data_IF_612968611417
#
_entry.id   IF_612968611417
#
_cell.length_a   1.000
_cell.length_b   1.000
_cell.length_c   1.000
_cell.angle_alpha   90.00
_cell.angle_beta   90.00
_cell.angle_gamma   90.00
#
_symmetry.space_group_name_H-M   'P 1'
#
loop_
_entity.id
_entity.type
_entity.pdbx_description
1 polymer ?
#
# COMPACT_ATOMS: atom_id res chain seq x y z
N UNK A 1 25.48 -6.50 31.94
CA UNK A 1 24.81 -7.75 32.19
C UNK A 1 22.90 -7.56 32.74
N UNK A 2 22.63 -7.21 31.65
CA UNK A 2 21.37 -6.77 31.18
C UNK A 2 20.90 -7.71 30.10
N UNK A 3 20.60 -8.80 30.64
CA UNK A 3 20.02 -10.05 29.45
C UNK A 3 18.09 -9.80 30.08
N UNK A 4 17.82 -9.10 29.28
CA UNK A 4 16.11 -8.91 28.69
C UNK A 4 15.78 -10.33 28.76
N UNK A 5 15.48 -10.95 29.27
CA UNK A 5 14.64 -12.13 29.15
C UNK A 5 13.18 -11.33 28.66
N UNK A 6 13.09 -11.57 27.29
CA UNK A 6 11.77 -11.30 26.53
C UNK A 6 11.00 -12.29 27.31
N UNK A 7 9.80 -11.81 27.71
CA UNK A 7 8.13 -12.45 28.05
C UNK A 7 7.71 -13.57 26.90
N UNK A 8 7.72 -14.78 27.78
CA UNK A 8 6.85 -15.38 26.15
C UNK A 8 6.01 -15.23 25.29
N UNK A 9 5.46 -14.51 25.57
CA UNK A 9 4.19 -14.05 25.67
C UNK A 9 4.64 -13.03 23.91
N UNK A 10 5.38 -12.06 24.45
CA UNK A 10 6.29 -11.88 23.10
C UNK A 10 6.92 -12.76 22.07
N UNK A 11 7.85 -13.59 22.65
CA UNK A 11 7.85 -14.72 21.56
C UNK A 11 7.37 -15.55 20.53
N UNK A 12 6.16 -15.78 21.10
CA UNK A 12 4.88 -16.42 20.51
C UNK A 12 4.13 -15.60 19.63
N UNK A 13 4.33 -14.74 20.14
CA UNK A 13 3.57 -12.91 19.12
C UNK A 13 4.20 -12.74 17.90
N UNK A 14 5.54 -12.60 18.13
CA UNK A 14 6.72 -12.83 17.36
C UNK A 14 6.86 -13.53 16.33
N UNK A 15 6.51 -15.02 16.26
CA UNK A 15 6.26 -15.95 15.51
C UNK A 15 5.12 -15.93 14.55
N UNK A 16 4.30 -16.11 15.11
CA UNK A 16 2.80 -15.41 14.60
C UNK A 16 3.12 -14.20 13.44
N UNK A 17 3.86 -13.57 13.63
CA UNK A 17 4.03 -12.12 13.00
C UNK A 17 4.42 -12.17 11.98
N UNK A 18 5.65 -13.13 12.10
CA UNK A 18 6.83 -13.10 11.05
C UNK A 18 5.97 -13.86 9.96
N UNK A 19 5.11 -15.22 10.53
CA UNK A 19 4.36 -16.35 9.61
C UNK A 19 3.86 -15.43 8.97
N UNK A 20 2.77 -14.54 9.37
CA UNK A 20 1.83 -13.26 8.52
C UNK A 20 2.65 -12.57 7.26
N UNK A 21 3.86 -12.18 8.06
CA UNK A 21 4.74 -11.15 7.55
C UNK A 21 5.25 -11.65 5.64
N UNK A 22 5.81 -13.18 6.29
CA UNK A 22 6.27 -13.68 5.00
C UNK A 22 5.10 -14.55 4.24
N UNK A 23 3.76 -14.85 4.25
CA UNK A 23 2.74 -14.95 3.60
C UNK A 23 1.82 -14.05 3.00
N UNK A 24 2.29 -12.29 3.27
CA UNK A 24 1.71 -11.42 2.77
C UNK A 24 2.65 -11.02 1.65
N UNK A 25 4.35 -11.29 2.08
CA UNK A 25 5.04 -10.54 0.90
C UNK A 25 5.17 -12.15 -0.43
N UNK A 26 4.75 -13.20 -0.26
CA UNK A 26 4.51 -14.22 -0.94
C UNK A 26 2.95 -13.64 -1.81
N UNK A 27 1.85 -12.96 -1.45
CA UNK A 27 0.73 -12.92 -1.87
C UNK A 27 0.85 -11.40 -2.84
N UNK A 28 2.13 -10.59 -2.02
CA UNK A 28 2.26 -9.25 -2.75
C UNK A 28 3.37 -10.08 -4.43
N UNK A 29 3.81 -10.97 -4.18
CA UNK A 29 4.75 -11.32 -5.66
C UNK A 29 4.02 -11.78 -6.21
N UNK A 30 2.81 -12.78 -6.28
CA UNK A 30 1.99 -13.61 -6.57
C UNK A 30 0.80 -12.42 -7.35
N UNK A 31 0.86 -11.25 -6.41
CA UNK A 31 -0.37 -10.00 -7.05
C UNK A 31 0.47 -9.07 -7.77
N UNK A 32 1.70 -8.92 -7.52
CA UNK A 32 2.46 -8.15 -9.16
C UNK A 32 2.59 -8.92 -10.49
N UNK A 33 2.65 -10.20 -9.97
CA UNK A 33 2.90 -11.18 -11.39
C UNK A 33 1.93 -10.85 -12.33
N UNK A 34 0.58 -11.29 -11.68
CA UNK A 34 -0.60 -11.87 -12.21
C UNK A 34 -0.78 -10.28 -12.71
N UNK A 35 -0.98 -9.34 -11.84
CA UNK A 35 -1.34 -8.00 -12.45
C UNK A 35 -0.53 -7.45 -13.68
N UNK A 36 0.97 -7.64 -13.20
CA UNK A 36 1.91 -7.50 -14.68
C UNK A 36 1.64 -8.37 -16.08
N UNK A 37 0.90 -9.63 -15.91
CA UNK A 37 0.49 -10.29 -16.83
C UNK A 37 -1.03 -9.46 -17.19
N UNK A 38 -1.82 -9.00 -16.72
CA UNK A 38 -2.74 -8.22 -17.32
C UNK A 38 -2.72 -7.27 -17.64
N UNK A 39 -1.81 -6.33 -17.26
CA UNK A 39 -1.46 -4.70 -17.60
C UNK A 39 -0.83 -4.87 -18.65
N UNK A 40 0.10 -5.93 -19.70
CA UNK A 40 0.98 -5.86 -20.71
C UNK A 40 -0.12 -5.62 -21.71
N UNK A 41 -0.94 -5.89 -21.60
CA UNK A 41 -1.98 -5.71 -23.36
C UNK A 41 -2.49 -4.39 -23.33
N UNK A 42 -2.91 -3.94 -21.80
CA UNK A 42 -4.03 -2.69 -21.99
C UNK A 42 -3.18 -1.33 -21.76
N UNK A 43 -1.32 -1.48 -21.42
CA UNK A 43 -0.48 -0.22 -21.08
C UNK A 43 -0.02 -0.17 -22.43
N UNK A 44 0.10 -0.94 -23.30
CA UNK A 44 0.60 -1.04 -24.80
C UNK A 44 -0.26 -0.09 -25.50
N UNK A 45 -1.77 -0.30 -25.55
CA UNK A 45 -2.71 0.88 -25.89
C UNK A 45 -2.97 2.17 -25.54
N UNK A 46 -2.92 2.29 -24.15
CA UNK A 46 -2.85 3.34 -22.97
C UNK A 46 -1.97 4.36 -23.35
N UNK A 47 -0.86 3.89 -23.47
CA UNK A 47 0.34 4.06 -23.56
C UNK A 47 0.49 4.93 -25.01
N UNK A 48 0.07 3.84 -25.92
CA UNK A 48 0.35 4.53 -27.54
C UNK A 48 -0.56 5.51 -27.68
N UNK A 49 -1.74 5.73 -27.29
CA UNK A 49 -2.63 6.42 -27.55
C UNK A 49 -2.62 7.81 -26.86
N UNK A 50 -2.14 7.96 -25.53
CA UNK A 50 -1.29 8.60 -24.41
C UNK A 50 -0.28 9.64 -25.19
N UNK A 51 0.80 9.10 -25.68
CA UNK A 51 2.26 9.25 -26.55
C UNK A 51 1.50 9.68 -27.12
N UNK A 52 0.67 9.50 -28.31
CA UNK A 52 0.19 9.45 -30.01
C UNK A 52 -0.28 11.01 -29.50
N UNK A 53 -1.42 11.34 -28.52
CA UNK A 53 -1.23 12.88 -27.91
C UNK A 53 -0.69 13.58 -27.45
N UNK A 54 0.35 13.53 -26.68
CA UNK A 54 1.53 14.40 -26.37
C UNK A 54 2.57 14.53 -27.36
N UNK A 55 2.80 13.57 -28.10
CA UNK A 55 3.89 13.42 -29.58
C UNK A 55 3.00 14.77 -30.65
N UNK A 56 1.84 14.47 -30.73
CA UNK A 56 0.80 15.48 -31.37
C UNK A 56 1.19 16.99 -31.16
N UNK A 57 0.73 16.73 -29.68
CA UNK A 57 0.75 18.24 -29.04
C UNK A 57 2.36 19.38 -29.48
N UNK A 58 3.54 17.80 -29.56
CA UNK A 58 4.91 18.36 -28.67
C UNK A 58 5.21 18.73 -30.51
N UNK A 59 4.72 18.27 -31.46
CA UNK A 59 4.94 18.33 -33.19
C UNK A 59 4.41 19.59 -33.51
N UNK A 60 3.39 20.24 -32.51
CA UNK A 60 2.73 21.28 -33.31
C UNK A 60 3.09 22.71 -32.27
N UNK A 61 3.35 22.10 -31.04
CA UNK A 61 4.59 23.46 -30.11
C UNK A 61 5.69 23.55 -31.08
N UNK A 62 6.70 22.44 -31.65
CA UNK A 62 7.63 22.09 -32.45
C UNK A 62 7.63 23.03 -33.42
N UNK A 63 6.25 22.99 -34.56
CA UNK A 63 6.33 23.51 -35.85
C UNK A 63 5.99 25.13 -35.26
N UNK A 64 5.01 25.40 -34.09
CA UNK A 64 4.89 26.91 -33.91
C UNK A 64 6.18 27.93 -33.80
N UNK A 65 6.99 26.87 -32.95
CA UNK A 65 8.37 27.20 -32.11
C UNK A 65 9.43 27.80 -33.06
N UNK A 66 9.25 26.53 -34.64
CA UNK A 66 10.27 26.70 -35.83
C UNK A 66 9.55 27.99 -36.75
N UNK A 67 8.37 28.11 -37.12
CA UNK A 67 8.01 29.22 -37.44
C UNK A 67 8.29 30.40 -36.85
N UNK A 68 7.91 30.48 -35.74
CA UNK A 68 8.85 31.70 -35.26
C UNK A 68 10.26 31.83 -35.08
N UNK A 69 11.05 30.69 -35.33
CA UNK A 69 12.84 31.21 -35.25
C UNK A 69 12.84 31.56 -36.58
N UNK A 70 12.46 31.70 -37.42
CA UNK A 70 13.15 32.42 -38.99
C UNK A 70 12.56 33.78 -38.67
N UNK A 71 11.28 34.32 -37.82
CA UNK A 71 11.24 35.82 -37.67
C UNK A 71 11.84 36.34 -36.77
N UNK A 72 12.90 35.94 -36.29
CA UNK A 72 13.37 36.86 -34.72
C UNK A 72 14.67 36.38 -34.65
N UNK A 73 15.53 37.26 -34.00
CA UNK A 73 17.02 37.43 -33.42
C UNK A 73 17.03 35.94 -31.86
N UNK A 74 18.10 35.73 -31.60
CA UNK A 74 18.30 34.59 -30.72
C UNK A 74 17.88 34.51 -29.58
N UNK A 75 18.82 35.96 -28.82
CA UNK A 75 18.12 36.12 -27.81
C UNK A 75 16.55 36.79 -27.18
N UNK A 76 15.92 36.87 -28.61
CA UNK A 76 14.52 37.25 -27.84
C UNK A 76 13.67 35.44 -28.45
N UNK A 77 14.05 34.83 -29.24
CA UNK A 77 13.79 33.29 -29.72
C UNK A 77 14.09 32.58 -28.45
N UNK A 78 14.98 33.12 -27.60
CA UNK A 78 15.23 31.68 -26.56
C UNK A 78 14.38 32.16 -25.08
N UNK A 79 13.78 33.71 -24.97
CA UNK A 79 12.74 33.80 -23.96
C UNK A 79 11.47 33.63 -24.24
N UNK A 80 11.28 33.61 -25.71
CA UNK A 80 9.38 33.46 -26.08
C UNK A 80 9.53 31.59 -25.79
N UNK A 81 10.42 30.92 -26.38
CA UNK A 81 10.49 29.66 -26.00
C UNK A 81 10.70 28.93 -24.61
N UNK A 82 11.15 29.38 -24.29
CA UNK A 82 11.09 28.88 -22.50
C UNK A 82 9.71 29.37 -21.99
N UNK A 83 9.37 30.78 -21.83
CA UNK A 83 7.48 31.10 -21.90
C UNK A 83 6.46 30.25 -22.26
N UNK A 84 7.00 29.49 -23.84
CA UNK A 84 5.70 29.06 -24.10
C UNK A 84 6.09 27.28 -23.47
N UNK A 85 7.25 27.13 -23.25
CA UNK A 85 7.47 25.67 -22.93
C UNK A 85 7.10 25.32 -21.60
N UNK A 86 7.21 26.56 -20.83
CA UNK A 86 6.53 26.77 -19.19
C UNK A 86 5.32 26.77 -19.42
N UNK A 87 4.73 27.56 -20.12
CA UNK A 87 2.87 27.64 -20.29
C UNK A 87 2.15 25.78 -20.77
N UNK A 88 3.12 25.41 -21.90
CA UNK A 88 3.10 23.80 -21.92
C UNK A 88 3.12 22.95 -20.81
N UNK A 89 4.22 23.30 -20.15
CA UNK A 89 4.14 22.27 -18.87
C UNK A 89 3.04 22.53 -17.55
N UNK A 90 2.96 23.87 -17.61
CA UNK A 90 1.87 24.56 -16.35
C UNK A 90 0.36 24.09 -17.26
N UNK A 91 -0.03 23.52 -18.83
CA UNK A 91 -1.02 23.03 -19.13
C UNK A 91 -1.26 21.84 -18.79
N UNK A 92 0.32 21.33 -18.83
CA UNK A 92 0.52 19.62 -18.61
C UNK A 92 -0.18 18.81 -17.28
N UNK A 93 0.27 19.87 -16.42
CA UNK A 93 0.45 19.92 -14.85
C UNK A 93 -0.75 20.52 -14.65
N UNK A 94 -1.39 21.35 -14.67
CA UNK A 94 -3.07 21.53 -14.62
C UNK A 94 -3.81 20.32 -15.53
N UNK A 95 -3.42 20.05 -16.09
CA UNK A 95 -3.90 18.58 -17.05
C UNK A 95 -4.22 17.13 -16.65
N UNK A 96 -3.22 17.05 -15.88
CA UNK A 96 -2.80 16.06 -14.64
C UNK A 96 -3.64 16.35 -13.49
N UNK A 97 -3.38 17.67 -13.03
CA UNK A 97 -4.09 18.29 -11.37
C UNK A 97 -5.62 18.00 -12.54
N UNK A 98 -6.07 17.99 -13.50
CA UNK A 98 -7.61 18.42 -13.92
C UNK A 98 -8.32 17.26 -13.51
N UNK A 99 -7.57 15.77 -13.28
CA UNK A 99 -8.27 14.73 -12.44
C UNK A 99 -8.77 15.31 -10.88
N UNK A 100 -7.48 16.34 -10.23
CA UNK A 100 -8.07 16.79 -8.72
C UNK A 100 -8.76 17.91 -8.76
N UNK A 101 -9.38 18.53 -10.29
CA UNK A 101 -9.93 20.05 -9.45
C UNK A 101 -11.14 20.22 -10.01
N UNK A 102 -11.54 19.24 -9.60
CA UNK A 102 -13.38 19.30 -9.48
C UNK A 102 -13.76 19.67 -7.84
N UNK A 103 -12.88 19.59 -7.25
CA UNK A 103 -13.46 20.18 -5.86
C UNK A 103 -13.25 21.65 -5.31
N UNK A 104 -12.31 22.80 -6.43
CA UNK A 104 -12.30 23.98 -5.93
C UNK A 104 -13.28 24.98 -6.22
N UNK A 105 -14.71 24.10 -5.74
CA UNK A 105 -16.01 24.88 -5.21
C UNK A 105 -15.57 25.17 -3.67
N UNK A 106 -15.31 26.95 -3.49
CA UNK A 106 -15.54 26.98 -1.99
C UNK A 106 -17.21 26.67 -1.66
N UNK A 107 -17.27 25.96 -1.82
CA UNK A 107 -19.18 25.30 -1.88
C UNK A 107 -18.49 24.76 -0.28
N UNK A 108 -19.61 24.66 0.68
CA UNK A 108 -20.35 24.27 1.72
C UNK A 108 -20.48 22.61 1.60
N UNK A 109 -20.89 22.39 0.68
CA UNK A 109 -20.77 20.79 -0.28
C UNK A 109 -19.60 20.09 -0.55
N UNK A 110 -18.51 21.16 -0.96
CA UNK A 110 -16.81 20.56 -1.25
C UNK A 110 -16.05 20.14 -0.23
N UNK A 111 -16.49 21.37 0.80
CA UNK A 111 -15.82 21.02 1.98
C UNK A 111 -15.93 20.03 2.74
N UNK A 112 -17.87 19.12 2.93
CA UNK A 112 -18.17 18.57 3.18
C UNK A 112 -17.59 16.99 2.80
N UNK A 113 -17.42 17.33 1.58
CA UNK A 113 -17.38 15.89 0.87
C UNK A 113 -15.86 15.65 1.25
N UNK A 114 -14.71 16.40 1.40
CA UNK A 114 -13.46 16.65 1.69
C UNK A 114 -13.23 16.12 3.65
N UNK A 115 -14.31 16.67 4.37
CA UNK A 115 -14.22 16.35 5.55
C UNK A 115 -14.60 14.72 5.91
N UNK A 116 -15.53 14.16 4.54
CA UNK A 116 -15.95 13.25 5.14
C UNK A 116 -14.96 11.96 4.13
N UNK A 117 -14.52 12.76 3.31
CA UNK A 117 -13.29 11.94 2.31
C UNK A 117 -11.84 11.62 3.63
N UNK A 118 -12.01 12.68 4.49
CA UNK A 118 -10.86 12.14 5.60
C UNK A 118 -11.07 11.64 6.69
N UNK A 119 -12.56 11.71 7.21
CA UNK A 119 -12.97 10.91 8.49
C UNK A 119 -12.80 9.39 7.96
N UNK A 120 -13.45 8.78 6.77
CA UNK A 120 -13.60 7.78 5.88
C UNK A 120 -12.24 7.29 5.62
N UNK A 121 -11.36 7.92 5.20
CA UNK A 121 -9.83 7.87 5.21
C UNK A 121 -9.94 7.12 3.24
N UNK A 122 -11.40 7.86 2.50
CA UNK A 122 -11.26 7.54 1.00
C UNK A 122 -10.76 8.21 -0.12
N UNK A 123 -9.49 7.80 -0.81
CA UNK A 123 -8.83 8.22 -1.52
C UNK A 123 -7.64 8.90 -1.36
N UNK A 124 -7.02 9.26 -2.25
CA UNK A 124 -5.69 10.08 -1.80
C UNK A 124 -6.20 11.27 -1.70
N UNK A 125 -5.85 12.45 -0.59
CA UNK A 125 -6.01 13.47 -0.29
C UNK A 125 -4.61 14.08 -0.81
N UNK A 126 -4.37 14.45 -1.62
CA UNK A 126 -3.18 15.42 -2.03
C UNK A 126 -2.54 16.78 -0.92
N UNK A 127 -1.58 16.61 -0.45
CA UNK A 127 -0.66 17.89 0.22
C UNK A 127 -0.96 19.13 -0.52
N UNK A 128 -0.94 19.32 -1.89
CA UNK A 128 -0.56 20.69 -2.51
C UNK A 128 -1.98 21.04 -3.14
N UNK A 129 -3.54 20.62 -2.41
CA UNK A 129 -4.36 20.81 -2.10
C UNK A 129 -5.04 21.59 -1.40
N UNK A 130 -3.99 21.73 0.03
CA UNK A 130 -4.64 22.39 1.15
C UNK A 130 -3.77 23.30 1.24
N UNK A 131 -4.45 24.59 1.53
CA UNK A 131 -3.48 25.57 2.66
C UNK A 131 -2.10 24.83 3.78
N UNK A 132 -1.66 25.66 4.43
CA UNK A 132 -0.87 24.93 5.75
C UNK A 132 -1.52 25.21 6.80
N UNK A 133 -2.43 26.19 6.88
CA UNK A 133 -3.44 25.58 8.23
C UNK A 133 -4.04 24.61 8.13
N UNK A 134 -4.88 24.52 6.80
CA UNK A 134 -5.77 23.22 6.50
C UNK A 134 -5.50 21.59 6.55
N UNK A 135 -4.01 22.08 6.20
CA UNK A 135 -3.14 20.58 6.45
C UNK A 135 -3.23 20.48 8.02
N UNK A 136 -2.69 21.40 8.87
CA UNK A 136 -2.72 21.01 10.28
C UNK A 136 -4.11 20.87 10.90
N UNK A 137 -5.30 21.08 10.37
CA UNK A 137 -6.30 21.34 10.99
C UNK A 137 -6.79 19.69 10.47
N UNK A 138 -6.61 19.63 9.36
CA UNK A 138 -6.95 17.73 8.75
C UNK A 138 -6.35 16.98 9.43
N UNK A 139 -4.99 17.38 10.63
CA UNK A 139 -4.54 16.07 11.09
C UNK A 139 -4.87 16.25 12.15
N UNK A 140 -5.37 17.35 13.19
CA UNK A 140 -6.62 16.99 14.21
C UNK A 140 -7.80 16.35 14.22
N UNK A 141 -8.31 17.30 12.94
CA UNK A 141 -9.64 16.31 12.54
C UNK A 141 -9.64 14.83 12.36
N UNK A 142 -8.32 14.43 11.39
CA UNK A 142 -8.77 12.92 11.28
C UNK A 142 -8.34 11.97 12.55
N UNK A 143 -7.17 12.93 13.23
CA UNK A 143 -6.97 12.22 15.20
C UNK A 143 -8.30 11.61 15.77
N UNK A 144 -8.84 12.38 15.75
CA UNK A 144 -10.67 12.33 16.71
C UNK A 144 -11.76 11.89 15.49
N UNK A 145 -11.53 12.02 14.12
CA UNK A 145 -12.57 11.58 13.40
C UNK A 145 -12.60 10.26 12.81
N UNK A 146 -11.10 9.53 12.62
CA UNK A 146 -11.28 8.28 12.21
C UNK A 146 -11.27 7.40 13.53
N UNK A 147 -11.61 7.15 14.64
CA UNK A 147 -11.50 6.38 15.76
C UNK A 147 -13.35 6.60 15.70
N UNK A 148 -14.00 7.76 15.73
CA UNK A 148 -15.50 8.09 16.09
C UNK A 148 -16.07 7.06 15.18
N UNK A 149 -15.65 7.24 13.39
CA UNK A 149 -16.12 6.91 12.60
C UNK A 149 -16.03 5.52 12.09
N UNK A 150 -14.64 4.77 12.97
CA UNK A 150 -14.75 3.60 13.24
C UNK A 150 -15.66 3.05 14.66
N UNK A 151 -16.30 3.98 15.75
CA UNK A 151 -16.64 3.32 16.46
C UNK A 151 -18.95 2.99 15.68
N UNK A 152 -18.45 4.46 14.83
CA UNK A 152 -20.12 4.16 14.14
C UNK A 152 -20.08 2.70 13.05
N UNK A 153 -19.10 2.71 12.42
CA UNK A 153 -18.72 1.87 11.39
C UNK A 153 -19.20 -0.49 12.69
N UNK A 154 -18.79 -0.10 13.31
CA UNK A 154 -18.68 -1.21 14.24
C UNK A 154 -19.77 -1.74 14.96
N UNK A 155 -21.21 -0.73 15.17
CA UNK A 155 -22.54 -0.50 15.61
C UNK A 155 -23.54 -1.13 14.60
N UNK A 156 -22.84 -0.45 12.99
CA UNK A 156 -23.61 -1.18 11.74
C UNK A 156 -23.57 -1.85 11.43
N UNK A 157 -21.95 -2.42 11.93
CA UNK A 157 -21.63 -4.16 11.45
C UNK A 157 -22.23 -4.98 12.53
N UNK A 158 -22.60 -4.73 13.91
CA UNK A 158 -23.42 -5.78 14.86
C UNK A 158 -24.85 -5.75 14.18
N UNK A 159 -25.29 -4.29 13.96
CA UNK A 159 -27.14 -4.37 12.98
C UNK A 159 -27.23 -5.04 12.00
N UNK A 160 -26.08 -5.36 10.91
CA UNK A 160 -26.12 -5.85 9.54
C UNK A 160 -25.81 -7.56 9.96
N UNK A 161 -24.87 -7.93 10.71
CA UNK A 161 -23.93 -9.26 11.07
C UNK A 161 -25.93 -10.13 12.01
N UNK A 162 -26.45 -9.22 12.67
CA UNK A 162 -27.80 -9.69 12.97
C UNK A 162 -28.75 -10.00 11.92
N UNK A 163 -28.64 -9.43 10.62
CA UNK A 163 -29.61 -9.39 9.66
C UNK A 163 -28.68 -10.56 8.58
N UNK A 164 -28.01 -10.58 8.45
CA UNK A 164 -26.81 -11.23 7.21
C UNK A 164 -25.85 -12.11 8.14
N UNK A 165 -26.21 -13.65 7.81
CA UNK A 165 -24.77 -14.31 8.05
C UNK A 165 -24.35 -15.46 7.25
N UNK A 166 -23.22 -15.38 7.59
CA UNK A 166 -22.24 -16.65 6.80
C UNK A 166 -22.24 -16.25 4.98
N UNK A 167 -22.21 -16.74 3.84
CA UNK A 167 -21.53 -16.53 2.57
C UNK A 167 -23.05 -15.65 2.04
N UNK A 168 -24.08 -15.32 2.57
CA UNK A 168 -25.27 -14.46 1.96
C UNK A 168 -24.26 -12.86 2.63
N UNK A 169 -23.51 -12.66 2.92
CA UNK A 169 -22.58 -11.25 3.42
C UNK A 169 -21.84 -10.80 2.13
N UNK A 170 -21.25 -11.99 1.83
CA UNK A 170 -20.35 -11.75 0.16
C UNK A 170 -21.70 -11.43 -0.72
N UNK A 171 -22.38 -12.57 -1.11
CA UNK A 171 -23.43 -12.25 -2.03
C UNK A 171 -24.03 -10.43 -1.70
N UNK A 172 -24.42 -10.62 -0.90
CA UNK A 172 -25.11 -9.05 0.03
C UNK A 172 -24.16 -8.13 -0.84
N UNK A 173 -22.77 -8.01 -0.58
CA UNK A 173 -22.36 -6.74 -1.09
C UNK A 173 -21.73 -6.60 -2.37
N UNK A 174 -22.02 -8.12 -2.88
CA UNK A 174 -21.68 -7.71 -4.77
C UNK A 174 -23.02 -7.20 -5.20
N UNK A 175 -24.18 -7.69 -4.47
CA UNK A 175 -25.08 -7.17 -5.17
C UNK A 175 -25.95 -5.77 -4.70
N UNK A 176 -25.27 -5.25 -3.52
CA UNK A 176 -24.99 -3.96 -2.76
C UNK A 176 -24.49 -3.11 -4.13
N UNK A 177 -22.98 -3.31 -4.33
CA UNK A 177 -22.08 -3.29 -5.14
C UNK A 177 -22.99 -3.06 -6.84
N UNK A 178 -23.72 -3.69 -7.40
CA UNK A 178 -24.64 -3.57 -8.42
C UNK A 178 -25.41 -2.69 -8.71
N UNK A 179 -26.03 -2.77 -7.45
CA UNK A 179 -27.69 -1.83 -7.38
C UNK A 179 -26.75 -0.09 -7.24
N UNK A 180 -25.65 0.15 -6.94
CA UNK A 180 -25.52 1.08 -6.44
C UNK A 180 -24.64 1.85 -7.72
N UNK A 181 -24.17 0.59 -8.92
CA UNK A 181 -23.24 1.25 -9.77
C UNK A 181 -24.39 1.65 -10.72
N UNK A 182 -25.48 0.80 -10.72
CA UNK A 182 -26.75 0.87 -11.47
C UNK A 182 -27.09 2.21 -11.51
N UNK A 183 -27.48 2.74 -10.09
CA UNK A 183 -27.81 3.92 -9.68
C UNK A 183 -27.02 5.21 -10.26
N UNK A 184 -25.20 4.47 -9.67
CA UNK A 184 -24.46 5.50 -10.40
C UNK A 184 -24.52 5.97 -12.15
N UNK A 185 -24.80 5.13 -12.83
CA UNK A 185 -25.00 5.42 -13.86
C UNK A 185 -25.66 5.71 -14.50
N UNK A 186 -27.37 5.53 -14.11
CA UNK A 186 -28.49 6.46 -13.97
C UNK A 186 -28.56 7.98 -13.75
N UNK A 187 -27.54 7.98 -12.95
CA UNK A 187 -27.37 9.59 -12.44
C UNK A 187 -26.23 10.54 -12.96
N UNK A 188 -25.20 9.79 -13.58
CA UNK A 188 -24.48 10.39 -14.22
C UNK A 188 -24.72 10.51 -16.00
N UNK A 189 -26.07 11.13 -15.72
CA UNK A 189 -26.41 10.98 -17.60
C UNK A 189 -25.55 11.94 -18.86
N UNK A 190 -24.39 12.24 -18.46
CA UNK A 190 -23.70 12.87 -19.29
C UNK A 190 -22.24 13.03 -19.39
N UNK A 191 -21.28 12.20 -18.98
CA UNK A 191 -19.90 11.84 -19.18
C UNK A 191 -19.70 10.85 -19.79
N UNK A 192 -18.54 10.82 -21.15
CA UNK A 192 -18.24 9.67 -21.65
C UNK A 192 -18.60 8.25 -21.15
N UNK A 193 -18.81 7.73 -22.54
CA UNK A 193 -19.43 6.00 -22.60
C UNK A 193 -18.38 5.10 -22.05
N UNK A 194 -17.77 4.97 -20.73
CA UNK A 194 -17.16 4.17 -19.93
C UNK A 194 -18.25 2.80 -19.75
N UNK A 195 -17.42 1.49 -19.75
CA UNK A 195 -18.19 0.26 -19.70
C UNK A 195 -18.91 0.49 -18.56
N UNK A 196 -20.07 -0.33 -18.42
CA UNK A 196 -20.43 -0.54 -17.22
C UNK A 196 -20.10 -1.33 -16.28
N UNK A 197 -18.77 -1.93 -16.57
CA UNK A 197 -17.26 -2.84 -15.64
C UNK A 197 -16.66 -1.62 -15.26
N UNK A 198 -16.68 -1.01 -16.31
CA UNK A 198 -15.99 0.66 -15.26
C UNK A 198 -16.43 1.14 -14.00
N UNK A 199 -17.76 1.24 -14.00
CA UNK A 199 -18.55 2.02 -12.89
C UNK A 199 -18.44 0.87 -11.60
N UNK A 200 -19.08 -0.45 -12.23
CA UNK A 200 -19.10 -1.21 -11.10
C UNK A 200 -17.90 -1.54 -10.43
N UNK A 201 -16.84 -1.58 -11.08
CA UNK A 201 -15.17 -1.68 -10.41
C UNK A 201 -15.22 -0.72 -9.37
N UNK A 202 -15.11 0.79 -10.32
CA UNK A 202 -15.03 2.08 -9.25
C UNK A 202 -15.73 2.25 -8.45
N UNK A 203 -16.98 2.03 -8.06
CA UNK A 203 -18.01 1.90 -6.97
C UNK A 203 -17.32 0.34 -6.06
N UNK A 204 -17.37 -0.59 -6.42
CA UNK A 204 -16.29 -1.43 -5.47
C UNK A 204 -15.22 -0.79 -4.51
N UNK A 205 -14.08 0.05 -5.82
CA UNK A 205 -13.31 0.32 -4.88
C UNK A 205 -13.43 1.37 -4.55
N UNK A 206 -14.57 2.60 -4.23
CA UNK A 206 -15.05 3.49 -3.48
C UNK A 206 -15.07 2.57 -1.93
N UNK A 207 -16.14 1.72 -2.11
CA UNK A 207 -16.71 0.87 -0.71
C UNK A 207 -15.74 0.74 -0.43
N UNK A 208 -14.39 -0.01 -0.54
CA UNK A 208 -13.21 -0.81 -0.01
C UNK A 208 -12.46 0.44 0.09
N UNK A 209 -12.58 1.78 0.38
CA UNK A 209 -11.79 3.17 0.79
C UNK A 209 -10.62 3.20 -0.25
N UNK A 210 -10.63 2.67 -1.28
CA UNK A 210 -9.34 2.82 -2.28
C UNK A 210 -9.30 3.63 -3.15
N UNK A 211 -10.56 3.84 -4.17
CA UNK A 211 -11.43 4.59 -4.74
C UNK A 211 -11.07 6.35 -4.66
N UNK A 212 -10.75 6.64 -6.12
CA UNK A 212 -11.25 8.19 -6.03
C UNK A 212 -12.74 8.38 -6.31
N UNK A 213 -13.29 9.73 -5.82
CA UNK A 213 -14.65 9.77 -5.77
C UNK A 213 -14.61 10.77 -6.95
N UNK A 214 -15.44 10.18 -8.43
CA UNK A 214 -15.41 10.72 -9.56
C UNK A 214 -16.91 11.47 -10.03
N UNK A 215 -17.74 10.87 -9.06
CA UNK A 215 -19.26 11.20 -9.13
C UNK A 215 -20.09 12.57 -9.09
N UNK A 216 -20.65 12.88 -9.75
CA UNK A 216 -21.15 14.90 -9.60
C UNK A 216 -22.47 14.38 -8.51
N UNK A 217 -22.90 13.27 -8.24
CA UNK A 217 -24.05 12.78 -7.30
C UNK A 217 -24.09 13.60 -6.51
N UNK A 218 -25.43 14.35 -6.14
CA UNK A 218 -25.96 14.94 -4.76
C UNK A 218 -24.94 14.74 -3.12
N UNK A 219 -24.45 15.34 -2.96
CA UNK A 219 -23.37 15.20 -1.95
C UNK A 219 -24.31 14.26 -0.51
N UNK A 220 -25.55 13.98 -0.23
CA UNK A 220 -26.38 13.58 0.39
C UNK A 220 -26.89 12.38 0.05
N UNK A 221 -27.02 12.19 -0.96
CA UNK A 221 -27.69 10.82 -1.69
C UNK A 221 -26.31 9.77 -1.58
N UNK A 222 -24.83 10.72 -1.93
CA UNK A 222 -23.25 9.91 -1.86
C UNK A 222 -22.78 9.61 -1.26
N UNK A 223 -22.85 10.19 0.16
CA UNK A 223 -23.00 10.30 1.46
C UNK A 223 -23.64 8.85 2.06
N UNK A 224 -24.69 8.97 1.83
CA UNK A 224 -25.60 7.79 2.45
C UNK A 224 -25.12 6.39 1.70
N UNK A 225 -25.18 6.38 0.53
CA UNK A 225 -25.13 5.62 -0.26
C UNK A 225 -23.39 4.57 0.19
N UNK A 226 -22.59 5.79 0.04
CA UNK A 226 -21.14 5.78 1.08
C UNK A 226 -21.49 5.12 2.53
N UNK A 227 -21.97 5.25 3.04
CA UNK A 227 -21.90 5.15 4.62
C UNK A 227 -22.30 3.32 4.78
N UNK A 228 -22.93 3.56 3.72
CA UNK A 228 -24.06 2.05 3.98
C UNK A 228 -23.23 0.85 2.79
N UNK A 229 -22.68 1.22 2.17
CA UNK A 229 -21.56 0.47 1.38
C UNK A 229 -19.74 0.29 2.38
N UNK A 230 -19.39 1.03 2.65
CA UNK A 230 -18.75 1.11 3.82
C UNK A 230 -18.90 0.31 4.96
N UNK A 231 -19.68 0.35 5.61
CA UNK A 231 -20.24 -1.00 6.41
C UNK A 231 -21.12 -1.85 5.86
N UNK A 232 -21.14 -2.40 4.87
CA UNK A 232 -21.38 -3.78 4.06
C UNK A 232 -19.79 -4.19 3.97
N UNK A 233 -18.98 -3.55 3.34
CA UNK A 233 -17.85 -3.75 3.06
C UNK A 233 -16.73 -4.13 4.09
N UNK A 234 -17.08 -3.50 5.35
CA UNK A 234 -16.24 -3.55 6.74
C UNK A 234 -16.64 -5.06 6.85
N UNK A 235 -17.98 -5.39 7.26
CA UNK A 235 -18.34 -6.49 7.56
C UNK A 235 -18.01 -7.91 6.66
N UNK A 236 -18.39 -7.38 5.31
CA UNK A 236 -17.70 -8.57 4.70
C UNK A 236 -15.98 -8.95 5.15
N UNK A 237 -15.20 -7.99 5.11
CA UNK A 237 -13.60 -8.13 5.34
C UNK A 237 -13.31 -8.91 7.03
N UNK A 238 -14.47 -8.40 7.71
CA UNK A 238 -14.06 -8.76 9.08
C UNK A 238 -14.84 -10.53 9.23
N UNK A 239 -15.57 -10.76 8.12
CA UNK A 239 -16.23 -12.08 8.21
C UNK A 239 -15.06 -12.74 7.18
N UNK A 240 -14.20 -12.30 6.28
CA UNK A 240 -13.40 -12.64 5.14
C UNK A 240 -12.34 -13.18 6.03
N UNK A 241 -11.77 -11.77 7.35
CA UNK A 241 -10.88 -11.95 7.91
C UNK A 241 -10.60 -13.37 9.03
N UNK A 242 -11.88 -13.39 9.95
CA UNK A 242 -11.92 -14.44 10.60
C UNK A 242 -12.06 -16.08 9.89
N UNK A 243 -12.35 -15.92 8.27
CA UNK A 243 -12.46 -17.66 7.85
C UNK A 243 -10.52 -17.86 7.40
N UNK A 244 -9.81 -16.94 7.01
CA UNK A 244 -8.58 -16.88 6.83
C UNK A 244 -8.02 -17.35 7.89
N UNK A 245 -8.35 -16.43 9.33
CA UNK A 245 -7.28 -16.89 10.55
C UNK A 245 -7.75 -18.70 10.84
N UNK A 246 -9.25 -18.99 10.66
CA UNK A 246 -9.76 -20.20 11.19
C UNK A 246 -8.52 -21.14 9.97
N UNK A 247 -8.61 -20.99 8.98
CA UNK A 247 -7.76 -21.56 7.47
C UNK A 247 -6.76 -21.87 7.96
N UNK A 248 -5.79 -20.76 8.68
CA UNK A 248 -4.52 -20.84 8.56
C UNK A 248 -3.97 -21.28 9.76
N UNK A 249 -4.69 -21.41 11.11
CA UNK A 249 -4.16 -21.90 12.06
C UNK A 249 -3.73 -23.17 11.68
N UNK A 250 -4.28 -24.38 10.72
CA UNK A 250 -3.10 -25.62 10.52
C UNK A 250 -2.51 -25.30 9.72
N UNK A 251 -1.97 -24.43 8.95
CA UNK A 251 -0.48 -23.76 8.33
C UNK A 251 0.22 -23.12 9.42
N UNK A 252 -0.29 -22.60 10.42
CA UNK A 252 0.57 -22.04 11.35
C UNK A 252 1.30 -22.90 12.64
N UNK A 253 0.51 -23.79 13.10
CA UNK A 253 0.89 -24.95 13.85
C UNK A 253 2.27 -25.53 12.69
N UNK A 254 1.67 -25.60 11.66
CA UNK A 254 2.57 -26.29 10.90
C UNK A 254 4.01 -25.55 10.93
N UNK A 255 3.66 -24.64 10.39
CA UNK A 255 4.79 -23.64 10.67
C UNK A 255 5.43 -23.38 11.83
N UNK A 256 4.96 -23.77 13.29
CA UNK A 256 5.42 -23.38 14.62
C UNK A 256 5.89 -24.79 14.86
N UNK A 257 6.01 -25.93 13.76
CA UNK A 257 6.74 -26.99 14.15
C UNK A 257 8.34 -26.88 13.05
N UNK A 258 7.78 -26.52 12.23
CA UNK A 258 9.25 -26.55 11.24
C UNK A 258 10.26 -25.49 11.86
N UNK A 259 9.68 -24.33 12.81
CA UNK A 259 10.71 -23.24 12.97
C UNK A 259 11.29 -23.75 14.16
N UNK A 260 10.24 -24.47 14.78
CA UNK A 260 10.74 -25.10 16.33
C UNK A 260 11.97 -26.28 16.47
N UNK A 261 11.70 -27.05 14.92
CA UNK A 261 13.02 -27.96 14.59
C UNK A 261 14.60 -27.06 14.00
N UNK A 262 14.01 -26.06 13.23
CA UNK A 262 15.34 -24.92 13.02
C UNK A 262 15.86 -24.69 14.17
N UNK A 263 15.83 -24.20 14.98
CA UNK A 263 15.95 -23.80 16.27
C UNK A 263 16.80 -24.98 16.98
N UNK A 264 16.09 -26.04 17.02
CA UNK A 264 16.73 -27.20 17.58
C UNK A 264 17.98 -27.71 16.75
N UNK A 265 17.86 -27.55 15.37
CA UNK A 265 19.04 -27.79 14.54
C UNK A 265 20.33 -26.81 14.62
N UNK A 266 19.80 -25.17 14.87
CA UNK A 266 21.31 -24.45 15.41
C UNK A 266 21.56 -24.41 16.52
N UNK A 267 20.31 -25.01 17.34
CA UNK A 267 21.37 -25.08 18.58
C UNK A 267 22.27 -25.89 18.70
N UNK A 268 22.19 -26.82 17.84
CA UNK A 268 23.02 -28.42 17.61
C UNK A 268 24.06 -27.81 16.98
N UNK A 269 24.15 -27.06 16.23
CA UNK A 269 25.32 -26.46 15.14
C UNK A 269 26.03 -25.64 16.04
N UNK A 270 25.41 -24.74 16.72
CA UNK A 270 26.51 -23.82 17.90
C UNK A 270 26.58 -24.50 18.58
N UNK A 271 26.10 -25.80 19.73
CA UNK A 271 26.81 -26.80 20.32
C UNK A 271 28.50 -27.38 19.73
N UNK A 272 27.84 -27.14 18.59
CA UNK A 272 29.13 -28.56 18.03
C UNK A 272 30.03 -27.56 17.70
N UNK A 273 29.76 -26.40 17.33
CA UNK A 273 31.02 -25.68 16.79
C UNK A 273 31.92 -24.97 18.12
N UNK A 274 31.23 -24.56 19.31
CA UNK A 274 31.63 -24.42 20.79
C UNK A 274 32.54 -25.67 20.74
N UNK A 275 31.95 -26.69 21.06
CA UNK A 275 32.77 -28.07 21.38
C UNK A 275 34.09 -28.05 20.67
N UNK A 276 33.90 -28.01 19.13
CA UNK A 276 35.05 -28.33 18.31
C UNK A 276 36.24 -26.88 18.65
N UNK A 277 35.57 -25.66 19.37
CA UNK A 277 36.79 -24.77 19.18
C UNK A 277 37.61 -25.15 20.73
N UNK A 278 36.82 -25.55 21.56
CA UNK A 278 37.46 -26.16 23.03
C UNK A 278 38.71 -27.32 22.86
N UNK A 279 38.04 -27.93 21.96
CA UNK A 279 38.94 -29.20 21.54
C UNK A 279 40.12 -28.88 21.31
N UNK A 280 40.27 -27.51 20.03
CA UNK A 280 41.30 -27.50 19.28
C UNK A 280 42.40 -26.43 20.50
N UNK A 281 41.33 -25.75 21.05
CA UNK A 281 42.00 -25.06 22.22
C UNK A 281 42.91 -25.87 23.35
N UNK A 282 43.01 -27.00 23.86
CA UNK A 282 43.18 -28.00 24.27
C UNK A 282 44.60 -28.84 23.93
N UNK A 283 43.97 -28.82 22.23
CA UNK A 283 45.19 -29.57 21.29
C UNK A 283 46.14 -28.57 21.13
N UNK A 284 46.11 -27.22 21.03
CA UNK A 284 46.73 -26.62 20.89
C UNK A 284 47.56 -25.78 22.49
N UNK A 285 47.30 -26.06 23.22
CA UNK A 285 47.45 -25.59 24.71
C UNK A 285 48.52 -27.14 25.23
N UNK A 286 48.46 -27.85 24.63
CA UNK A 286 48.88 -29.06 24.94
C UNK A 286 50.22 -29.16 24.31
N UNK A 287 50.41 -28.98 22.80
CA UNK A 287 51.28 -28.70 22.43
C UNK A 287 52.26 -27.73 22.91
N UNK A 288 52.04 -26.47 23.18
CA UNK A 288 52.69 -25.29 23.68
C UNK A 288 53.22 -26.34 25.29
N UNK A 289 52.53 -26.39 26.19
CA UNK A 289 53.24 -27.04 27.42
C UNK A 289 54.31 -28.02 26.72
N UNK A 290 54.02 -29.13 25.95
CA UNK A 290 55.49 -30.17 25.19
C UNK A 290 56.38 -29.31 24.53
N UNK A 291 56.37 -28.29 24.00
CA UNK A 291 57.31 -27.21 23.39
C UNK A 291 58.19 -26.64 24.47
N UNK A 292 57.09 -26.23 25.83
CA UNK A 292 58.09 -25.85 26.55
C UNK A 292 58.88 -26.96 27.71
N UNK A 293 58.28 -27.91 27.80
CA UNK A 293 59.20 -28.98 28.52
C UNK A 293 60.31 -29.49 27.65
N UNK A 294 60.33 -29.73 26.29
CA UNK A 294 61.58 -29.83 25.38
C UNK A 294 62.32 -28.77 25.65
N UNK A 295 61.70 -27.08 25.74
CA UNK A 295 62.82 -26.10 25.65
C UNK A 295 63.83 -26.55 27.28
N UNK A 296 63.10 -26.70 28.19
CA UNK A 296 63.67 -26.60 29.54
C UNK A 296 64.86 -28.01 29.75
N UNK A 297 64.78 -28.82 28.99
CA UNK A 297 65.05 -29.96 29.09
C UNK A 297 66.65 -30.14 28.58
N UNK A 298 66.63 -29.29 27.06
CA UNK A 298 67.83 -28.47 26.43
C UNK A 298 68.59 -27.43 27.17
N UNK A 299 67.74 -26.86 27.88
CA UNK A 299 69.04 -25.63 28.86
C UNK A 299 69.60 -26.72 30.06
N UNK A 300 69.25 -27.47 30.38
CA UNK A 300 69.71 -28.28 31.83
C UNK A 300 70.70 -29.29 31.03
N UNK A 301 71.16 -29.98 29.60
CA UNK A 301 72.39 -30.30 29.40
C UNK A 301 73.22 -29.64 28.54
N UNK A 302 73.46 -28.44 29.04
CA UNK A 302 74.22 -27.56 28.73
C UNK A 302 75.70 -27.00 29.42
N UNK A 303 75.20 -27.44 30.82
CA UNK A 303 75.56 -27.58 32.00
C UNK A 303 76.69 -28.76 32.66
N UNK A 304 76.64 -29.76 31.93
CA UNK A 304 77.13 -31.04 32.22
C UNK A 304 78.93 -30.74 32.18
#
# INVERSE_FOLDING_TARGET
>A
MFSISVPPSFELAMRRSIFFILLIALYLVFGAFALQMMRRPASERLTSIESERIDLKRAELLNVLWAETVARTENDWYRIANQKLNHYEKTLQSSSALSSKETNDGSFNGALKLAFKLITTIGAVEPDELSAGGQLFAMFYSMAGIPLYLLYLTQCNRMLSSVITGWRVIVALFSFVFVSAVVVDILEKDSDAKSFLYNYFSVYLHFSTIGEESSNIGTVLMLVLCMTGLSLSSLTFGFVQQRLEKQLMSSEWTFSKMFGQLNKIKEKMEKKEDGDEIETTIINNHYSIAEEEEEEEEEEEDYE
#
